data_IF_168644495573
#
_entry.id   IF_168644495573
#
_cell.length_a   1.000
_cell.length_b   1.000
_cell.length_c   1.000
_cell.angle_alpha   90.00
_cell.angle_beta   90.00
_cell.angle_gamma   90.00
#
_symmetry.space_group_name_H-M   'P 1'
#
loop_
_entity.id
_entity.type
_entity.pdbx_description
1 polymer ?
#
# COMPACT_ATOMS: atom_id res chain seq x y z
N UNK A 1 -35.00 -21.02 16.07
CA UNK A 1 -33.56 -21.63 15.08
C UNK A 1 -32.92 -20.18 14.81
N UNK A 2 -31.68 -20.34 14.51
CA UNK A 2 -30.84 -19.43 14.36
C UNK A 2 -30.95 -19.12 12.40
N UNK A 3 -31.47 -17.64 12.34
CA UNK A 3 -31.30 -17.72 10.89
C UNK A 3 -29.95 -16.93 10.41
N UNK A 4 -29.08 -17.32 9.49
CA UNK A 4 -27.78 -16.71 9.60
C UNK A 4 -28.24 -15.36 9.01
N UNK A 5 -29.00 -14.95 8.16
CA UNK A 5 -29.82 -13.93 7.57
C UNK A 5 -29.98 -12.68 8.98
N UNK A 6 -30.14 -13.23 9.86
CA UNK A 6 -30.65 -11.80 11.16
C UNK A 6 -29.24 -11.99 11.26
N UNK A 7 -27.87 -11.99 11.06
CA UNK A 7 -26.64 -11.41 11.20
C UNK A 7 -26.34 -10.33 10.02
N UNK A 8 -26.53 -8.64 10.02
CA UNK A 8 -26.36 -7.96 8.75
C UNK A 8 -24.87 -8.03 8.89
N UNK A 9 -23.93 -8.05 9.87
CA UNK A 9 -22.70 -7.50 9.96
C UNK A 9 -21.64 -8.85 9.37
N UNK A 10 -20.55 -8.63 8.95
CA UNK A 10 -19.46 -9.53 8.44
C UNK A 10 -19.17 -10.62 9.31
N UNK A 11 -18.82 -11.70 8.98
CA UNK A 11 -18.53 -12.90 9.91
C UNK A 11 -17.00 -12.57 10.34
N UNK A 12 -16.84 -13.25 11.72
CA UNK A 12 -15.75 -13.20 12.31
C UNK A 12 -14.26 -13.39 11.68
N UNK A 13 -14.75 -14.43 10.67
CA UNK A 13 -13.49 -14.25 9.33
C UNK A 13 -13.20 -13.23 8.30
N UNK A 14 -14.32 -12.55 7.85
CA UNK A 14 -14.46 -11.55 6.99
C UNK A 14 -14.11 -10.03 7.68
N UNK A 15 -14.32 -10.14 9.01
CA UNK A 15 -13.62 -8.82 10.08
C UNK A 15 -12.08 -8.95 9.90
N UNK A 16 -11.86 -10.49 10.02
CA UNK A 16 -9.90 -10.74 10.37
C UNK A 16 -9.69 -9.98 9.47
N UNK A 17 -10.17 -10.73 8.28
CA UNK A 17 -9.61 -10.15 6.88
C UNK A 17 -9.41 -9.04 6.48
N UNK A 18 -10.83 -7.98 7.21
CA UNK A 18 -10.69 -6.97 6.68
C UNK A 18 -9.71 -6.16 7.21
N UNK A 19 -9.72 -6.40 8.94
CA UNK A 19 -8.40 -5.92 9.71
C UNK A 19 -6.64 -6.12 8.69
N UNK A 20 -6.34 -7.59 8.72
CA UNK A 20 -5.64 -7.50 7.87
C UNK A 20 -4.93 -6.96 6.58
N UNK A 21 -6.27 -6.50 5.57
CA UNK A 21 -6.17 -5.81 4.21
C UNK A 21 -5.59 -4.32 4.96
N UNK A 22 -6.41 -3.96 6.27
CA UNK A 22 -6.45 -1.96 6.52
C UNK A 22 -4.69 -2.41 7.61
N UNK A 23 -4.01 -3.25 7.69
CA UNK A 23 -2.68 -3.31 8.49
C UNK A 23 -2.08 -3.57 7.30
N UNK A 24 -2.50 -3.98 6.28
CA UNK A 24 -1.37 -4.33 5.00
C UNK A 24 -1.16 -2.54 3.91
N UNK A 25 -2.36 -1.98 4.47
CA UNK A 25 -2.53 -0.82 3.52
C UNK A 25 -1.98 0.26 4.79
N UNK A 26 -1.72 -0.43 5.72
CA UNK A 26 -0.77 1.06 6.89
C UNK A 26 0.35 0.52 6.34
N UNK A 27 0.93 -0.80 6.43
CA UNK A 27 2.63 -0.80 6.07
C UNK A 27 2.58 -0.13 4.46
N UNK A 28 2.27 -0.30 3.72
CA UNK A 28 2.13 -0.35 2.35
C UNK A 28 2.62 1.54 2.73
N UNK A 29 1.62 2.33 3.49
CA UNK A 29 1.81 3.82 3.55
C UNK A 29 3.36 4.06 4.42
N UNK A 30 3.66 3.17 4.99
CA UNK A 30 4.77 3.10 5.88
C UNK A 30 6.10 3.03 4.99
N UNK A 31 5.85 2.88 4.21
CA UNK A 31 7.06 2.19 3.08
C UNK A 31 7.14 3.52 1.53
N UNK A 32 6.27 4.39 1.68
CA UNK A 32 5.89 5.25 0.89
C UNK A 32 6.83 6.18 1.17
N UNK A 33 7.50 7.19 0.07
CA UNK A 33 8.17 8.35 -0.07
C UNK A 33 6.91 9.11 0.86
N UNK A 34 8.11 10.52 2.12
CA UNK A 34 6.94 11.71 2.22
C UNK A 34 6.71 12.42 1.22
N UNK A 35 7.57 12.74 0.29
CA UNK A 35 6.54 13.22 -1.30
C UNK A 35 5.05 12.47 -1.12
N UNK A 36 5.23 11.42 -1.78
CA UNK A 36 3.96 10.42 -1.53
C UNK A 36 3.39 10.74 -0.75
N UNK A 37 3.22 10.78 0.32
CA UNK A 37 2.45 10.81 1.44
C UNK A 37 1.66 11.96 1.77
N UNK A 38 2.77 12.84 1.52
CA UNK A 38 2.32 14.38 1.46
C UNK A 38 1.13 14.10 0.68
N UNK A 39 1.34 13.75 -0.72
CA UNK A 39 0.06 13.63 -1.68
C UNK A 39 -1.14 13.41 -1.49
N UNK A 40 -1.16 12.48 -0.62
CA UNK A 40 -2.35 11.54 -0.23
C UNK A 40 -3.48 12.39 0.36
N UNK A 41 -4.94 12.40 0.30
CA UNK A 41 -5.43 13.05 1.17
C UNK A 41 -5.94 12.26 2.15
N UNK A 42 -4.84 12.19 3.40
CA UNK A 42 -5.54 11.15 4.47
C UNK A 42 -5.43 12.38 6.03
N UNK A 43 -6.15 11.46 6.62
CA UNK A 43 -6.79 12.72 7.87
C UNK A 43 -5.64 12.60 8.56
N UNK A 44 -4.99 14.09 9.16
CA UNK A 44 -4.04 14.09 10.18
C UNK A 44 -3.70 13.17 11.39
N UNK A 45 -4.59 12.71 11.73
CA UNK A 45 -4.45 11.21 12.56
C UNK A 45 -3.70 10.27 11.69
N UNK A 46 -4.24 9.68 11.13
CA UNK A 46 -3.66 9.06 10.56
C UNK A 46 -2.06 9.15 9.56
N UNK A 47 -1.58 10.19 8.91
CA UNK A 47 -0.79 10.75 8.47
C UNK A 47 0.29 10.73 9.92
N UNK A 48 -0.20 11.48 11.01
CA UNK A 48 0.87 11.71 12.34
C UNK A 48 0.62 10.02 12.36
N UNK A 49 0.49 9.40 12.73
CA UNK A 49 0.66 7.78 13.73
C UNK A 49 1.19 7.08 12.13
N UNK A 50 1.12 6.98 10.66
CA UNK A 50 2.17 6.84 10.11
C UNK A 50 3.65 7.68 9.81
N UNK A 51 3.88 8.65 10.28
CA UNK A 51 5.09 9.09 10.37
C UNK A 51 6.22 8.42 11.34
N UNK A 52 4.76 8.43 12.95
CA UNK A 52 5.15 8.12 13.87
C UNK A 52 6.22 6.46 13.72
N UNK A 53 5.28 5.86 12.84
CA UNK A 53 6.13 4.45 12.57
C UNK A 53 7.13 4.12 12.25
N UNK A 54 7.40 5.03 11.40
CA UNK A 54 8.90 5.75 10.54
C UNK A 54 10.29 5.45 11.57
N UNK A 55 9.80 6.36 13.16
CA UNK A 55 10.99 6.30 13.68
C UNK A 55 10.80 5.48 14.87
N UNK A 56 9.85 3.88 14.84
CA UNK A 56 9.87 3.25 15.59
C UNK A 56 10.75 2.03 15.31
N UNK A 57 11.81 1.24 16.17
CA UNK A 57 13.09 0.30 15.54
C UNK A 57 12.59 -0.83 16.37
N UNK A 58 11.46 -0.46 17.47
CA UNK A 58 11.21 -2.02 18.05
C UNK A 58 10.47 -2.85 17.21
N UNK A 59 10.67 -3.69 17.51
CA UNK A 59 9.16 -5.04 16.63
C UNK A 59 8.24 -4.88 17.40
N UNK A 60 7.99 -4.89 18.81
CA UNK A 60 7.26 -5.31 19.44
C UNK A 60 6.58 -3.84 19.49
N UNK A 61 6.94 -2.83 19.62
CA UNK A 61 6.48 -1.28 19.50
C UNK A 61 5.78 -0.94 17.78
N UNK A 62 6.36 -1.43 17.26
CA UNK A 62 5.97 -0.99 15.62
C UNK A 62 4.51 -1.78 15.44
N UNK A 63 4.23 -3.15 16.23
CA UNK A 63 3.50 -4.04 15.63
C UNK A 63 2.23 -3.36 16.40
N UNK A 64 2.72 -2.85 17.61
CA UNK A 64 1.22 -2.03 18.31
C UNK A 64 0.63 -0.85 17.20
N UNK A 65 1.65 0.10 16.97
CA UNK A 65 1.59 0.99 16.05
C UNK A 65 1.39 0.69 14.90
N UNK A 66 0.88 0.10 14.02
CA UNK A 66 0.58 -0.94 12.64
C UNK A 66 -0.70 -1.01 12.96
N UNK A 67 -1.31 -1.65 14.72
CA UNK A 67 -2.68 -1.95 14.95
C UNK A 67 -3.33 -0.68 14.97
N UNK A 68 -2.34 0.05 15.77
CA UNK A 68 -3.24 1.44 16.15
C UNK A 68 -3.55 2.31 14.44
N UNK A 69 -2.56 2.15 13.25
CA UNK A 69 -2.72 3.06 12.00
C UNK A 69 -3.95 2.13 11.66
N UNK A 70 -3.94 0.53 11.35
CA UNK A 70 -5.38 -0.02 11.01
C UNK A 70 -6.44 0.77 11.90
N UNK A 71 -6.64 0.66 12.60
CA UNK A 71 -8.00 0.85 13.22
C UNK A 71 -8.22 2.45 13.07
N UNK A 72 -7.12 3.46 13.04
CA UNK A 72 -7.48 4.62 12.55
C UNK A 72 -8.32 4.66 11.15
N UNK A 73 -7.34 4.29 10.57
CA UNK A 73 -8.01 3.85 8.99
C UNK A 73 -9.49 3.33 8.74
N UNK A 74 -9.91 1.98 9.72
CA UNK A 74 -11.02 1.69 10.00
C UNK A 74 -11.90 2.94 10.51
N UNK A 75 -11.51 4.08 10.81
CA UNK A 75 -12.41 4.93 11.56
C UNK A 75 -12.66 5.99 10.46
N UNK A 76 -11.61 6.69 10.35
CA UNK A 76 -11.16 8.26 9.73
C UNK A 76 -11.08 7.73 8.66
N UNK A 77 -10.64 7.13 7.60
CA UNK A 77 -10.00 7.09 6.51
C UNK A 77 -10.72 6.34 5.36
N UNK A 78 -10.96 6.58 3.92
CA UNK A 78 -11.06 5.88 2.77
C UNK A 78 -10.15 5.04 2.52
N UNK A 79 -10.14 3.65 2.87
CA UNK A 79 -9.39 2.71 2.86
C UNK A 79 -9.46 2.25 1.36
N UNK A 80 -10.40 2.30 0.48
CA UNK A 80 -10.55 2.16 -1.02
C UNK A 80 -10.03 3.45 -1.93
N UNK A 81 -10.02 4.59 -1.50
CA UNK A 81 -9.17 5.69 -2.44
C UNK A 81 -7.75 5.55 -2.03
N UNK A 82 -7.69 5.47 -0.60
CA UNK A 82 -6.32 5.05 -1.03
C UNK A 82 -5.44 3.64 -1.40
N UNK A 83 -6.19 2.64 -0.98
CA UNK A 83 -5.84 1.62 -2.29
C UNK A 83 -5.77 1.76 -3.58
N UNK A 84 -7.03 2.52 -4.42
CA UNK A 84 -6.87 2.81 -5.26
C UNK A 84 -5.44 3.63 -5.91
N UNK A 85 -4.92 4.72 -4.89
CA UNK A 85 -3.82 5.40 -5.25
C UNK A 85 -2.81 4.85 -5.18
N UNK A 86 -2.39 4.08 -4.76
CA UNK A 86 -1.49 3.29 -4.26
C UNK A 86 -1.07 2.39 -5.75
N UNK A 87 -2.12 1.78 -5.92
CA UNK A 87 -2.42 0.51 -7.14
C UNK A 87 -1.70 1.25 -8.35
N UNK A 88 -2.51 2.83 -8.85
CA UNK A 88 -2.29 3.68 -9.62
C UNK A 88 -0.54 4.29 -9.56
N UNK A 89 0.10 3.96 -8.04
CA UNK A 89 1.18 4.60 -8.19
C UNK A 89 2.16 3.18 -8.44
N UNK A 90 2.11 2.16 -8.38
CA UNK A 90 2.52 0.87 -8.58
C UNK A 90 2.42 0.44 -10.05
N UNK A 91 1.29 0.96 -10.58
CA UNK A 91 0.79 0.53 -11.93
C UNK A 91 1.75 1.50 -12.84
N UNK A 92 1.68 2.79 -12.66
CA UNK A 92 3.01 3.80 -12.83
C UNK A 92 4.37 2.92 -13.19
N UNK A 93 4.74 2.89 -11.98
CA UNK A 93 6.62 2.50 -11.56
C UNK A 93 6.18 1.27 -12.28
N UNK A 94 5.61 0.22 -12.77
CA UNK A 94 5.58 -1.29 -13.50
C UNK A 94 5.80 -0.47 -14.79
N UNK A 95 5.05 0.15 -15.67
CA UNK A 95 5.18 0.38 -16.82
C UNK A 95 6.33 1.30 -17.36
N UNK A 96 6.77 2.26 -16.61
CA UNK A 96 7.97 3.17 -16.55
C UNK A 96 9.06 2.07 -16.47
N UNK A 97 9.29 0.69 -15.83
CA UNK A 97 10.39 -0.46 -15.79
C UNK A 97 9.97 -1.17 -16.90
N UNK A 98 8.73 -1.42 -17.09
CA UNK A 98 8.75 -2.04 -18.40
C UNK A 98 9.37 -1.20 -19.72
N UNK A 99 9.04 -0.06 -19.79
CA UNK A 99 9.47 0.73 -20.77
C UNK A 99 11.43 0.63 -20.77
N UNK A 100 11.76 1.17 -19.38
CA UNK A 100 13.23 1.12 -19.51
C UNK A 100 13.94 -0.37 -19.99
N UNK A 101 13.01 -1.52 -19.89
CA UNK A 101 13.65 -3.02 -20.04
C UNK A 101 13.49 -3.04 -21.40
N UNK A 102 12.39 -2.19 -22.54
CA UNK A 102 12.22 -2.80 -23.65
C UNK A 102 13.56 -1.74 -24.66
N UNK A 103 13.50 -0.35 -23.79
CA UNK A 103 14.59 0.57 -24.47
C UNK A 103 16.06 -0.84 -24.47
N UNK A 104 16.57 -0.85 -22.97
CA UNK A 104 17.75 -1.57 -23.07
C UNK A 104 17.71 -3.05 -24.07
N UNK A 105 16.71 -3.46 -24.24
CA UNK A 105 17.09 -4.40 -25.32
C UNK A 105 17.21 -4.13 -26.50
N UNK A 106 16.56 -2.69 -27.22
CA UNK A 106 17.00 -2.51 -28.16
C UNK A 106 17.98 -2.22 -28.78
N UNK A 107 18.51 -1.23 -26.99
CA UNK A 107 20.01 -1.12 -27.47
C UNK A 107 20.92 -1.71 -27.60
N UNK A 108 20.84 -3.37 -26.99
CA UNK A 108 21.65 -4.37 -26.97
C UNK A 108 21.67 -4.74 -28.29
N UNK A 109 20.34 -4.70 -28.70
CA UNK A 109 20.36 -5.76 -30.62
C UNK A 109 20.80 -4.79 -31.67
N UNK A 110 20.52 -3.10 -31.71
CA UNK A 110 21.58 -1.97 -32.28
C UNK A 110 23.16 -2.61 -32.13
N UNK A 111 23.33 -2.84 -30.73
CA UNK A 111 24.80 -2.59 -31.36
C UNK A 111 25.10 -4.54 -31.60
N UNK A 112 24.73 -5.43 -31.25
CA UNK A 112 24.69 -6.83 -31.75
C UNK A 112 25.22 -6.47 -33.39
N UNK A 113 23.87 -5.83 -33.94
CA UNK A 113 24.03 -5.66 -35.37
C UNK A 113 24.95 -4.69 -35.94
N UNK A 114 25.32 -3.62 -35.38
CA UNK A 114 26.83 -3.29 -35.94
C UNK A 114 28.02 -3.90 -35.65
N UNK A 115 28.17 -5.10 -34.59
CA UNK A 115 29.04 -5.65 -34.50
C UNK A 115 29.11 -6.79 -35.40
N UNK A 116 28.05 -7.02 -36.44
CA UNK A 116 27.40 -8.34 -37.35
C UNK A 116 28.30 -7.86 -38.51
N UNK A 117 28.46 -6.53 -38.54
CA UNK A 117 28.97 -5.85 -39.92
C UNK A 117 30.41 -5.66 -40.21
#
# INVERSE_FOLDING_TARGET
MEDPQEYSGPSRTQRKNDDRALQALGEELVAISTDKLAEMDLPDRVKDAVIAARGISQFGALRRQMQYIGRLMREDADADTIRNRLDAWKGVSIEETARLHLIERWRVKLLEDEKSL
#
